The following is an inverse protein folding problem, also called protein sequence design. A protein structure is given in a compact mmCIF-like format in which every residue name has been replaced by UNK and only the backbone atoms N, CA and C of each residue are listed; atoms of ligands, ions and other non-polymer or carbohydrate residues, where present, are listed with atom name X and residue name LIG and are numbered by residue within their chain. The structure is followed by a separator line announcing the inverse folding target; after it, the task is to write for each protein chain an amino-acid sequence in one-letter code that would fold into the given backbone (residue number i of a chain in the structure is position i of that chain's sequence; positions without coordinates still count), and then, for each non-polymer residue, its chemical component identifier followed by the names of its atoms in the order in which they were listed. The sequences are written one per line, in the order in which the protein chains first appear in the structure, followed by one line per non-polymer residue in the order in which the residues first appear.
data_IF_008670665089
#
_entry.id   IF_008670665089
#
_cell.length_a   1.000
_cell.length_b   1.000
_cell.length_c   1.000
_cell.angle_alpha   90.00
_cell.angle_beta   90.00
_cell.angle_gamma   90.00
#
_symmetry.space_group_name_H-M   'P 1'
#
loop_
_entity.id
_entity.type
_entity.pdbx_description
1 polymer ?
#
# COMPACT_ATOMS: atom_id res chain seq x y z
N UNK A 1 3.41 14.15 2.44
CA UNK A 1 1.97 13.38 2.38
C UNK A 1 2.33 12.10 2.38
N UNK A 2 1.76 10.93 2.56
CA UNK A 2 1.78 9.57 1.97
C UNK A 2 1.51 9.42 0.71
N UNK A 3 2.27 8.87 -0.57
CA UNK A 3 2.55 8.49 -1.67
C UNK A 3 2.18 7.29 -1.98
N UNK A 4 3.01 6.16 -1.34
CA UNK A 4 2.39 5.20 -1.37
C UNK A 4 2.95 4.33 -0.56
N UNK A 5 2.12 2.96 -0.99
CA UNK A 5 2.33 1.93 0.57
C UNK A 5 2.35 0.09 -0.19
N UNK A 6 2.38 -0.12 0.21
CA UNK A 6 3.01 -1.76 0.26
C UNK A 6 3.27 -2.86 1.53
N UNK A 7 2.44 -3.57 1.21
CA UNK A 7 2.57 -4.80 2.40
C UNK A 7 3.30 -6.12 1.92
N UNK A 8 4.10 -6.64 2.79
CA UNK A 8 4.88 -7.77 2.51
C UNK A 8 4.85 -8.90 3.78
N UNK A 9 4.85 -9.81 3.21
CA UNK A 9 5.17 -11.07 4.44
C UNK A 9 6.55 -11.08 4.40
N UNK A 10 7.03 -11.10 6.24
CA UNK A 10 8.48 -11.16 6.36
C UNK A 10 9.17 -12.20 6.47
N UNK A 11 8.73 -13.60 6.17
CA UNK A 11 9.59 -15.04 5.68
C UNK A 11 9.95 -14.87 4.56
N UNK A 12 9.15 -14.36 3.49
CA UNK A 12 9.78 -14.70 2.16
C UNK A 12 9.72 -13.52 1.13
N UNK A 13 9.07 -12.39 1.55
CA UNK A 13 9.15 -10.92 1.21
C UNK A 13 7.79 -11.25 -0.13
N UNK A 14 6.49 -11.98 0.00
CA UNK A 14 5.52 -12.06 -0.65
C UNK A 14 4.78 -11.03 -0.41
N UNK A 15 4.83 -9.50 -1.98
CA UNK A 15 3.94 -9.02 -1.63
C UNK A 15 2.53 -9.57 -1.16
N UNK A 16 1.84 -8.66 -0.28
CA UNK A 16 0.80 -9.05 0.00
C UNK A 16 -0.75 -8.04 -0.38
N UNK A 17 -0.23 -6.76 -0.22
CA UNK A 17 -1.03 -5.55 -0.90
C UNK A 17 -0.68 -4.55 -1.18
N UNK A 18 -0.72 -3.48 -1.64
CA UNK A 18 -0.49 -2.15 -1.96
C UNK A 18 -1.38 -1.08 -2.58
N UNK A 19 -1.25 -0.01 -2.31
CA UNK A 19 -2.11 1.21 -3.08
C UNK A 19 -2.23 0.90 -4.68
N UNK A 20 -3.16 1.50 -4.95
CA UNK A 20 -3.20 2.13 -6.21
C UNK A 20 -2.33 3.54 -7.13
N UNK A 21 -1.25 3.13 -7.39
CA UNK A 21 -0.92 4.37 -7.60
C UNK A 21 -1.05 5.05 -9.10
N UNK A 22 -1.63 5.96 -9.18
CA UNK A 22 -1.93 7.12 -10.51
C UNK A 22 -0.13 7.23 -11.19
N UNK A 23 0.08 7.30 -12.61
CA UNK A 23 1.19 6.76 -13.18
C UNK A 23 2.07 8.06 -13.00
N UNK A 24 1.71 8.98 -12.58
CA UNK A 24 2.54 10.18 -12.02
C UNK A 24 3.44 9.76 -11.17
N UNK A 25 3.22 9.45 -9.71
CA UNK A 25 3.33 8.39 -8.76
C UNK A 25 3.91 7.80 -9.39
N UNK A 26 3.92 6.57 -10.30
CA UNK A 26 4.27 5.55 -10.52
C UNK A 26 6.07 6.14 -11.15
N UNK A 27 5.97 6.75 -11.58
CA UNK A 27 6.82 6.91 -12.61
C UNK A 27 8.30 7.58 -11.47
N UNK A 28 7.47 8.32 -10.81
CA UNK A 28 8.33 9.07 -9.76
C UNK A 28 8.80 8.25 -8.93
N UNK A 29 7.81 7.00 -8.36
CA UNK A 29 8.52 6.28 -7.43
C UNK A 29 9.27 5.30 -7.43
N UNK A 30 9.47 5.06 -9.21
CA UNK A 30 10.13 3.92 -9.48
C UNK A 30 11.44 3.41 -8.68
N UNK A 31 12.39 4.01 -8.17
CA UNK A 31 13.57 3.82 -7.43
C UNK A 31 13.15 3.76 -6.51
N UNK A 32 12.46 4.37 -5.31
CA UNK A 32 12.13 3.86 -3.98
C UNK A 32 10.96 2.83 -3.88
N UNK A 33 10.58 2.41 -5.15
CA UNK A 33 9.67 1.39 -5.06
C UNK A 33 10.54 0.38 -4.70
N UNK A 34 11.61 0.41 -5.42
CA UNK A 34 13.38 -0.83 -5.82
C UNK A 34 13.92 -0.75 -4.75
N UNK A 35 14.33 0.28 -3.51
CA UNK A 35 14.44 0.84 -2.46
C UNK A 35 14.12 -0.03 -1.13
N UNK A 36 12.55 0.27 -1.44
CA UNK A 36 11.50 -0.90 -0.76
C UNK A 36 12.05 -2.04 -0.84
N UNK A 37 12.14 -2.70 -1.87
CA UNK A 37 12.00 -4.64 -2.08
C UNK A 37 13.59 -4.68 -1.60
N UNK A 38 14.41 -3.78 -2.01
CA UNK A 38 15.76 -4.41 -1.14
C UNK A 38 15.88 -3.89 0.46
N UNK A 39 14.96 -3.45 1.11
CA UNK A 39 14.98 -2.76 2.41
C UNK A 39 14.29 -4.39 3.15
N UNK A 40 13.18 -4.58 2.44
CA UNK A 40 12.24 -6.07 2.68
C UNK A 40 13.65 -7.52 3.10
N UNK A 41 13.84 -7.38 1.38
CA UNK A 41 15.13 -8.43 1.48
C UNK A 41 16.09 -8.40 2.86
N UNK A 42 16.37 -7.69 3.30
CA UNK A 42 17.36 -6.99 4.11
C UNK A 42 16.90 -7.51 5.78
N UNK A 43 15.69 -7.01 5.83
CA UNK A 43 14.90 -7.15 7.29
C UNK A 43 14.81 -8.30 7.40
N UNK A 44 15.39 -8.35 8.83
CA UNK A 44 15.24 -10.48 9.51
C UNK A 44 14.83 -9.84 10.73
N UNK A 45 14.58 -11.29 11.47
CA UNK A 45 13.89 -11.10 13.17
C UNK A 45 15.36 -10.45 13.79
N UNK A 46 16.38 -10.17 13.62
CA UNK A 46 17.04 -9.12 14.53
C UNK A 46 16.72 -7.47 14.09
N UNK A 47 15.64 -7.21 12.85
CA UNK A 47 15.64 -5.96 12.54
C UNK A 47 15.06 -5.60 13.97
N UNK A 48 14.99 -3.87 13.53
CA UNK A 48 13.96 -3.01 14.44
C UNK A 48 12.93 -3.37 14.06
N UNK A 49 11.59 -3.09 14.96
CA UNK A 49 10.55 -3.51 14.59
C UNK A 49 9.38 -2.37 14.13
N UNK A 50 10.31 -1.10 14.05
CA UNK A 50 9.99 0.25 13.14
C UNK A 50 11.31 0.79 12.79
N UNK A 51 11.69 1.52 11.68
CA UNK A 51 12.54 2.39 11.00
C UNK A 51 12.09 3.33 10.34
N UNK A 52 12.71 4.50 9.68
CA UNK A 52 12.39 5.60 8.93
C UNK A 52 13.85 5.09 8.09
N UNK A 53 13.64 5.14 6.93
CA UNK A 53 14.81 5.19 5.67
C UNK A 53 14.57 6.41 5.07
N UNK A 54 15.69 7.27 5.24
CA UNK A 54 15.78 8.71 4.34
C UNK A 54 16.45 8.41 3.34
N UNK A 55 15.67 9.07 1.94
CA UNK A 55 16.13 8.61 0.51
C UNK A 55 15.63 9.92 -0.09
N UNK A 56 16.50 11.28 -0.36
CA UNK A 56 16.61 12.51 -1.03
C UNK A 56 15.32 12.53 -0.89
N UNK A 57 14.09 12.88 -1.39
CA UNK A 57 13.03 13.88 -1.47
C UNK A 57 12.11 13.15 -0.92
N UNK A 58 12.01 11.68 -1.07
CA UNK A 58 11.36 10.85 0.66
C UNK A 58 11.87 9.97 1.64
N UNK A 59 10.61 9.87 2.27
CA UNK A 59 11.06 9.06 3.13
C UNK A 59 10.27 7.76 3.54
N UNK A 60 11.11 6.53 3.60
CA UNK A 60 10.20 5.09 3.58
C UNK A 60 10.50 4.80 5.50
N UNK A 61 9.22 4.91 5.52
CA UNK A 61 8.43 3.88 6.87
C UNK A 61 8.17 2.69 7.15
N UNK A 62 8.62 1.86 7.37
CA UNK A 62 8.15 0.88 7.98
C UNK A 62 7.62 0.17 9.32
N UNK A 63 6.70 -1.07 9.62
CA UNK A 63 6.43 -0.68 10.66
C UNK A 63 6.26 -2.68 10.70
N UNK A 64 6.87 -3.39 11.28
CA UNK A 64 7.04 -5.11 11.46
C UNK A 64 6.00 -5.21 12.24
N UNK A 65 5.02 -6.27 12.32
CA UNK A 65 3.92 -6.50 12.99
C UNK A 65 3.57 -8.16 13.03
N UNK A 66 3.85 -8.66 14.13
CA UNK A 66 3.98 -10.27 13.50
C UNK A 66 4.52 -11.10 12.37
N UNK A 67 4.33 -11.16 11.56
CA UNK A 67 4.72 -11.61 10.14
C UNK A 67 4.96 -10.68 9.25
N UNK A 68 4.20 -9.39 9.14
CA UNK A 68 3.84 -8.52 8.27
C UNK A 68 4.13 -7.57 8.46
N UNK A 69 5.21 -6.68 7.35
CA UNK A 69 5.71 -5.75 7.17
C UNK A 69 4.49 -4.58 6.81
N UNK A 70 4.55 -3.67 7.09
CA UNK A 70 4.01 -2.68 6.49
C UNK A 70 5.04 -1.38 6.22
N UNK A 71 4.53 -0.91 4.73
CA UNK A 71 5.93 0.33 4.18
C UNK A 71 5.29 1.30 3.56
N UNK A 72 5.17 2.67 3.92
CA UNK A 72 4.78 3.65 3.16
C UNK A 72 5.80 4.30 2.54
N UNK A 73 5.75 5.04 1.56
CA UNK A 73 6.70 5.87 0.97
C UNK A 73 5.94 7.32 1.24
N UNK A 74 6.86 8.30 1.82
CA UNK A 74 6.33 10.12 1.80
C UNK A 74 6.98 10.79 1.37
N UNK A 75 6.48 11.86 1.56
CA UNK A 75 7.82 13.06 1.20
C UNK A 75 8.40 13.28 2.17
N UNK A 76 9.32 13.73 2.45
CA UNK A 76 10.25 13.65 3.56
C UNK A 76 9.69 15.15 4.11
N UNK A 77 9.13 15.95 4.18
CA UNK A 77 8.85 16.35 4.66
C UNK A 77 7.26 16.01 5.69
N UNK A 78 6.78 15.27 5.37
CA UNK A 78 5.97 14.37 6.28
C UNK A 78 6.23 14.43 8.00
N UNK A 79 5.44 14.48 8.73
CA UNK A 79 5.53 14.48 10.03
C UNK A 79 5.76 12.78 10.22
N UNK A 80 6.78 12.37 10.54
CA UNK A 80 6.94 11.12 11.41
C UNK A 80 6.21 10.63 12.01
N UNK A 81 5.50 11.10 12.64
CA UNK A 81 4.32 10.82 13.95
C UNK A 81 2.92 10.49 12.51
N UNK A 82 2.61 11.08 11.98
CA UNK A 82 1.52 10.96 11.34
C UNK A 82 2.01 9.71 10.59
N UNK A 83 2.76 9.27 9.78
CA UNK A 83 3.49 7.98 9.12
C UNK A 83 3.68 6.93 9.53
N UNK A 84 3.62 6.83 11.07
CA UNK A 84 3.65 5.92 12.04
C UNK A 84 1.83 5.33 12.05
N UNK A 85 1.28 6.56 12.63
CA UNK A 85 0.08 6.28 12.92
C UNK A 85 -1.12 5.68 11.62
N UNK A 86 -0.48 6.32 10.54
CA UNK A 86 -0.64 5.54 9.67
C UNK A 86 -0.83 4.04 9.36
N UNK A 87 0.26 3.71 9.55
CA UNK A 87 1.39 2.45 9.43
C UNK A 87 0.11 1.39 10.72
N UNK A 88 0.47 1.62 11.62
CA UNK A 88 -0.39 0.99 12.82
C UNK A 88 -1.82 1.05 12.34
N UNK A 89 -3.02 2.06 12.07
CA UNK A 89 -4.25 1.53 11.89
C UNK A 89 -4.13 0.31 10.92
N UNK A 90 -3.26 0.84 9.87
CA UNK A 90 -3.23 -0.36 8.57
C UNK A 90 -3.19 -1.35 8.96
N UNK A 91 -1.69 -1.52 10.03
CA UNK A 91 -1.58 -2.78 10.75
C UNK A 91 -3.21 -3.83 11.62
N UNK A 92 -3.56 -2.53 12.34
CA UNK A 92 -4.48 -3.33 13.01
C UNK A 92 -5.61 -3.83 12.10
N UNK A 93 -5.86 -3.47 11.21
CA UNK A 93 -7.43 -3.57 9.85
C UNK A 93 -6.58 -4.43 9.17
N UNK A 94 -5.11 -4.73 9.12
CA UNK A 94 -5.33 -5.90 8.33
C UNK A 94 -5.23 -6.97 8.78
N UNK A 95 -4.37 -7.28 10.36
CA UNK A 95 -4.52 -8.59 10.64
C UNK A 95 -5.66 -8.59 11.12
N UNK A 96 -7.01 -7.77 11.92
CA UNK A 96 -8.47 -7.96 12.16
C UNK A 96 -9.15 -8.72 11.16
N UNK A 97 -8.75 -8.61 9.55
CA UNK A 97 -9.51 -8.91 8.59
C UNK A 97 -8.87 -10.33 8.06
N UNK A 98 -7.29 -10.57 7.93
CA UNK A 98 -6.77 -11.58 7.25
C UNK A 98 -5.64 -12.56 7.77
N UNK A 99 -5.27 -12.14 9.31
CA UNK A 99 -4.59 -12.88 10.22
C UNK A 99 -4.48 -14.28 9.97
N UNK A 100 -5.62 -14.88 9.98
CA UNK A 100 -5.52 -16.32 9.91
C UNK A 100 -5.31 -16.99 8.51
N UNK A 101 -5.12 -16.08 7.80
CA UNK A 101 -4.94 -16.15 5.95
C UNK A 101 -3.58 -15.93 5.49
N UNK A 102 -2.67 -15.09 6.00
CA UNK A 102 -0.94 -14.99 5.69
C UNK A 102 -0.58 -15.90 5.68
N UNK A 103 -0.42 -16.81 6.59
CA UNK A 103 0.23 -18.04 6.00
C UNK A 103 0.35 -18.83 4.73
N UNK A 104 -1.41 -19.12 4.53
CA UNK A 104 -1.90 -19.81 3.52
C UNK A 104 -1.34 -19.13 2.29
N UNK A 105 -1.50 -17.29 1.91
CA UNK A 105 -1.04 -16.70 0.65
C UNK A 105 0.12 -17.60 -0.35
N UNK A 106 0.09 -17.74 -1.40
CA UNK A 106 1.15 -18.23 -1.97
C UNK A 106 0.82 -16.72 -3.46
N UNK A 107 0.08 -16.35 -3.51
CA UNK A 107 0.12 -15.39 -5.06
C UNK A 107 0.48 -14.54 -4.37
N UNK A 108 1.59 -13.64 -5.24
CA UNK A 108 1.45 -12.05 -4.93
C UNK A 108 0.58 -11.12 -5.13
N UNK A 109 -0.05 -10.41 -4.25
CA UNK A 109 -0.85 -9.59 -4.24
C UNK A 109 -2.00 -10.11 -3.59
N UNK A 110 -2.54 -11.85 -2.71
CA UNK A 110 -3.38 -12.20 -2.43
C UNK A 110 -4.37 -11.44 -1.91
N UNK A 111 -4.20 -10.33 -1.25
CA UNK A 111 -5.25 -9.60 -0.66
C UNK A 111 -5.53 -7.88 -0.81
N UNK A 112 -5.50 -7.88 -2.38
CA UNK A 112 -6.10 -7.08 -2.81
C UNK A 112 -7.21 -6.00 -2.73
N UNK A 113 -8.24 -7.05 -1.93
CA UNK A 113 -9.48 -5.82 -1.88
C UNK A 113 -9.01 -5.10 -0.81
N UNK A 114 -7.75 -5.35 -0.01
CA UNK A 114 -7.32 -4.35 0.69
C UNK A 114 -6.93 -2.73 0.79
N UNK A 115 -6.93 -2.83 -0.91
CA UNK A 115 -6.49 -1.35 -1.51
C UNK A 115 -7.26 -0.47 -1.33
N UNK A 116 -8.57 -0.79 -1.02
CA UNK A 116 -9.78 0.41 -0.99
C UNK A 116 -9.21 0.81 0.44
N UNK A 117 -9.44 0.23 1.67
CA UNK A 117 -9.00 0.34 2.92
C UNK A 117 -7.32 1.51 2.91
N UNK A 118 -6.56 0.60 2.34
CA UNK A 118 -5.09 2.09 2.07
C UNK A 118 -5.59 3.37 1.36
N UNK A 119 -6.56 2.96 0.55
CA UNK A 119 -6.69 4.58 -0.15
C UNK A 119 -7.55 5.32 0.47
N UNK A 120 -8.26 4.80 1.16
CA UNK A 120 -9.25 5.53 2.66
C UNK A 120 -8.28 5.95 3.44
N UNK A 121 -7.81 5.30 4.12
CA UNK A 121 -6.81 5.81 4.89
C UNK A 121 -5.84 6.74 4.53
N UNK A 122 -5.24 6.63 3.42
CA UNK A 122 -4.28 8.02 2.86
C UNK A 122 -4.53 9.34 2.39
N UNK A 123 -6.14 8.96 2.16
CA UNK A 123 -6.85 10.42 2.12
C UNK A 123 -6.71 11.34 3.32
N UNK A 124 -7.67 10.56 4.55
CA UNK A 124 -7.54 10.96 5.42
C UNK A 124 -6.11 11.42 6.04
N UNK A 125 -5.11 11.06 5.72
CA UNK A 125 -3.60 11.47 6.63
C UNK A 125 -3.11 12.22 5.44
N UNK A 126 -3.67 12.35 4.40
CA UNK A 126 -3.80 13.40 3.41
C UNK A 126 -3.76 14.92 3.80
N UNK A 127 -4.78 15.17 4.63
CA UNK A 127 -5.57 16.13 4.99
C UNK A 127 -4.79 16.54 6.32
N UNK A 128 -3.26 16.44 6.53
CA UNK A 128 -2.55 17.16 7.48
C UNK A 128 -3.42 18.40 8.54
N UNK A 129 -3.82 19.12 7.12
CA UNK A 129 -4.16 20.45 8.03
C UNK A 129 -5.64 20.35 8.99
N UNK A 130 -6.82 19.36 7.97
CA UNK A 130 -7.97 19.29 8.95
C UNK A 130 -7.53 18.40 10.34
N UNK A 131 -6.72 17.23 10.23
CA UNK A 131 -6.64 16.84 11.00
C UNK A 131 -5.67 18.08 12.06
N UNK A 132 -4.98 18.41 11.88
CA UNK A 132 -4.22 19.76 12.95
C UNK A 132 -5.20 20.55 13.60
N UNK A 133 -6.09 21.50 12.60
CA UNK A 133 -7.05 22.00 12.50
C UNK A 133 -8.52 21.91 13.33
N UNK A 134 -9.45 20.52 13.14
CA UNK A 134 -10.24 20.01 13.62
C UNK A 134 -10.61 19.23 14.38
N UNK A 135 -9.91 18.74 14.71
CA UNK A 135 -9.79 18.41 16.30
C UNK A 135 -9.12 18.14 17.29
N UNK A 136 -9.19 18.98 18.51
CA UNK A 136 -8.46 19.22 19.61
C UNK A 136 -8.38 18.17 20.41
N UNK A 137 -9.84 17.33 20.12
CA UNK A 137 -10.03 15.89 20.91
C UNK A 137 -9.70 14.47 20.30
N UNK A 138 -8.94 14.69 19.16
CA UNK A 138 -8.33 13.07 18.33
C UNK A 138 -7.15 13.17 18.77
N UNK A 139 -6.42 14.19 18.46
CA UNK A 139 -4.88 14.68 18.50
C UNK A 139 -4.26 13.89 19.82
N UNK A 140 -5.36 13.74 21.07
CA UNK A 140 -4.88 13.34 22.33
C UNK A 140 -4.96 11.82 22.33
N UNK A 141 -5.82 11.31 21.62
CA UNK A 141 -5.66 9.77 21.57
C UNK A 141 -4.50 9.22 20.48
N UNK A 142 -4.83 9.97 19.57
CA UNK A 142 -3.20 10.11 18.57
C UNK A 142 -2.44 10.11 19.53
N UNK A 143 -2.04 10.90 20.37
CA UNK A 143 -0.75 11.48 21.12
C UNK A 143 -1.02 10.65 22.50
N UNK A 144 -1.79 9.52 22.56
CA UNK A 144 -1.73 8.32 23.38
C UNK A 144 -1.03 7.43 23.08
N UNK A 145 -1.37 6.99 21.63
CA UNK A 145 -1.18 6.19 21.15
C UNK A 145 0.99 6.15 20.47
N UNK A 146 1.41 7.18 20.54
CA UNK A 146 2.34 7.66 19.96
C UNK A 146 3.33 8.02 20.96
N UNK A 147 3.25 7.37 21.97
CA UNK A 147 4.24 7.83 22.97
C UNK A 147 5.93 7.13 22.63
N UNK A 148 5.83 6.17 21.87
CA UNK A 148 7.46 5.78 21.20
C UNK A 148 7.88 6.14 19.44
N UNK A 149 6.99 6.69 18.82
CA UNK A 149 7.81 7.34 17.60
C UNK A 149 9.51 7.66 17.80
N UNK A 150 9.44 8.87 18.85
CA UNK A 150 10.46 8.91 19.43
C UNK A 150 12.13 8.04 19.32
N UNK A 151 11.71 6.93 19.75
CA UNK A 151 12.80 5.71 19.82
C UNK A 151 12.92 5.15 18.43
N UNK A 152 12.49 5.45 17.67
CA UNK A 152 12.43 4.89 15.92
C UNK A 152 13.46 5.34 15.83
N UNK A 153 14.52 4.20 15.25
CA UNK A 153 15.70 4.83 14.72
C UNK A 153 15.59 4.77 13.53
N UNK A 154 16.25 6.17 12.69
CA UNK A 154 16.25 7.25 11.30
C UNK A 154 17.61 6.69 10.70
N UNK A 155 17.49 5.99 9.33
CA UNK A 155 18.77 5.06 8.70
C UNK A 155 18.63 6.10 7.53
N UNK A 156 20.01 6.21 6.76
CA UNK A 156 20.06 6.91 5.68
C UNK A 156 20.12 5.59 4.36
N UNK A 157 19.15 5.99 2.77
CA UNK A 157 19.44 4.69 2.17
C UNK A 157 20.35 4.92 1.59
N UNK A 158 21.39 5.41 0.96
CA UNK A 158 22.94 5.28 0.68
C UNK A 158 24.05 4.67 1.86
N UNK A 159 23.53 4.66 3.16
CA UNK A 159 23.94 3.74 4.21
C UNK A 159 23.84 2.39 4.00
N UNK A 160 22.63 2.56 3.60
CA UNK A 160 21.74 0.79 3.80
C UNK A 160 22.79 0.39 2.32
N UNK A 161 22.99 1.03 1.03
CA UNK A 161 22.82 0.66 -0.38
C UNK A 161 24.48 -0.07 -0.19
N UNK A 162 25.47 0.81 0.33
CA UNK A 162 26.70 0.62 0.56
C UNK A 162 27.42 -0.55 1.03
N UNK A 163 26.69 -0.78 2.36
CA UNK A 163 27.08 -2.03 3.48
C UNK A 163 26.89 -3.51 2.74
N UNK A 164 26.23 -3.86 1.14
CA UNK A 164 25.64 -4.79 0.29
C UNK A 164 25.29 -4.63 -0.55
N UNK A 165 26.96 -4.15 -1.67
CA UNK A 165 27.01 -4.55 -3.28
C UNK A 165 25.64 -4.03 -4.14
N UNK A 166 24.87 -3.50 -3.99
CA UNK A 166 23.12 -3.79 -4.35
C UNK A 166 22.95 -2.76 -5.46
N UNK A 167 23.99 -2.12 -5.91
CA UNK A 167 23.59 -0.71 -7.19
C UNK A 167 23.56 -1.59 -8.34
N UNK A 168 23.85 -2.52 -8.82
CA UNK A 168 23.86 -3.10 -10.16
C UNK A 168 22.52 -4.50 -9.97
N UNK A 169 21.78 -4.60 -9.19
CA UNK A 169 20.92 -5.72 -8.89
C UNK A 169 19.65 -4.47 -8.78
N UNK A 170 19.78 -3.37 -8.96
CA UNK A 170 18.41 -2.51 -8.91
C UNK A 170 17.90 -2.27 -10.54
N UNK A 171 18.94 -2.64 -11.79
CA UNK A 171 19.22 -2.71 -12.66
C UNK A 171 17.94 -3.36 -12.91
N UNK A 172 18.10 -5.06 -13.03
CA UNK A 172 17.51 -6.26 -13.10
C UNK A 172 15.99 -6.35 -12.38
N UNK A 173 15.84 -5.69 -10.90
CA UNK A 173 14.60 -5.49 -10.46
C UNK A 173 13.63 -4.54 -10.94
N UNK A 174 13.92 -3.22 -11.33
CA UNK A 174 13.17 -2.57 -12.54
C UNK A 174 12.61 -3.34 -13.32
N UNK A 175 12.81 -4.54 -14.27
CA UNK A 175 12.07 -5.21 -15.46
C UNK A 175 10.86 -5.61 -14.35
N UNK A 176 11.36 -6.55 -13.36
CA UNK A 176 10.42 -7.30 -12.18
C UNK A 176 9.30 -6.56 -11.78
N UNK A 177 9.29 -4.99 -11.76
CA UNK A 177 8.52 -3.96 -11.05
C UNK A 177 7.72 -4.06 -12.36
N UNK A 178 8.14 -3.77 -13.48
CA UNK A 178 7.10 -2.65 -14.35
C UNK A 178 5.77 -4.29 -14.89
N UNK A 179 6.37 -5.86 -14.56
CA UNK A 179 5.71 -6.79 -14.94
C UNK A 179 4.97 -6.65 -14.11
N UNK A 180 4.93 -6.93 -13.00
CA UNK A 180 4.52 -6.76 -11.39
C UNK A 180 3.48 -5.73 -11.53
N UNK A 181 3.77 -4.53 -11.62
CA UNK A 181 2.49 -3.42 -11.31
C UNK A 181 1.66 -3.68 -12.44
N UNK A 182 1.89 -4.12 -14.10
CA UNK A 182 0.74 -4.02 -15.08
C UNK A 182 0.31 -5.34 -14.94
N UNK A 183 0.45 -6.47 -14.10
CA UNK A 183 -0.10 -7.38 -13.42
C UNK A 183 -1.57 -7.07 -12.45
N UNK A 184 -0.84 -6.43 -11.57
CA UNK A 184 -2.28 -5.50 -10.56
C UNK A 184 -2.70 -4.74 -11.08
N UNK A 185 -2.45 -3.92 -11.97
CA UNK A 185 -3.18 -2.72 -12.96
C UNK A 185 -4.07 -3.61 -13.62
N UNK A 186 -4.17 -5.33 -14.30
CA UNK A 186 -4.69 -5.60 -15.19
C UNK A 186 -5.81 -6.48 -14.26
N UNK A 187 -5.55 -6.70 -12.76
CA UNK A 187 -6.28 -7.12 -12.06
C UNK A 187 -7.64 -6.37 -11.32
N UNK A 188 -7.01 -5.92 -11.12
CA UNK A 188 -7.65 -4.22 -10.55
C UNK A 188 -8.62 -3.97 -11.41
N UNK A 189 -8.05 -3.63 -12.86
CA UNK A 189 -9.28 -3.27 -13.97
C UNK A 189 -10.43 -4.36 -14.28
N UNK A 190 -10.32 -5.16 -13.74
CA UNK A 190 -10.65 -6.37 -14.40
C UNK A 190 -12.06 -6.77 -13.12
N UNK A 191 -11.21 -6.41 -12.02
CA UNK A 191 -12.53 -6.25 -10.98
C UNK A 191 -13.44 -5.04 -11.35
N UNK A 192 -12.69 -4.18 -11.70
CA UNK A 192 -13.87 -2.65 -11.78
C UNK A 192 -14.70 -3.31 -12.76
N UNK A 193 -14.53 -3.46 -13.90
CA UNK A 193 -15.26 -4.19 -15.62
C UNK A 193 -15.94 -5.39 -14.80
N UNK A 194 -16.24 -6.05 -14.17
CA UNK A 194 -16.49 -7.28 -13.23
C UNK A 194 -18.16 -6.50 -12.13
N UNK A 195 -17.37 -5.24 -11.40
CA UNK A 195 -18.52 -4.87 -10.58
C UNK A 195 -19.13 -3.54 -11.45
N UNK A 196 -18.85 -3.37 -12.85
CA UNK A 196 -19.76 -2.35 -13.83
C UNK A 196 -20.94 -3.31 -14.60
N UNK A 197 -19.83 -4.33 -15.05
CA UNK A 197 -20.98 -5.50 -15.56
C UNK A 197 -22.32 -6.04 -14.68
N UNK A 198 -22.31 -6.36 -13.50
CA UNK A 198 -22.86 -6.21 -12.30
C UNK A 198 -24.00 -5.81 -12.40
N UNK A 199 -23.34 -4.04 -12.34
CA UNK A 199 -24.55 -3.24 -11.78
C UNK A 199 -25.46 -3.05 -13.21
N UNK A 200 -25.13 -2.94 -14.66
CA UNK A 200 -25.69 -3.18 -15.88
C UNK A 200 -26.25 -3.79 -16.16
N UNK A 201 -25.98 -5.60 -15.90
CA UNK A 201 -26.35 -6.53 -16.59
C UNK A 201 -28.01 -6.62 -16.54
N UNK A 202 -28.39 -6.31 -15.37
CA UNK A 202 -29.94 -6.24 -15.19
C UNK A 202 -30.80 -5.08 -15.72
N UNK A 203 -30.50 -4.33 -16.05
CA UNK A 203 -30.78 -3.07 -16.61
C UNK A 203 -31.18 -3.36 -17.93
N UNK A 204 -29.37 -3.84 -18.85
CA UNK A 204 -29.63 -4.16 -20.22
C UNK A 204 -30.50 -5.75 -19.96
N UNK A 205 -30.56 -6.06 -19.08
CA UNK A 205 -31.72 -7.70 -19.29
C UNK A 205 -32.75 -7.35 -19.48
N UNK A 206 -33.59 -6.33 -18.72
CA UNK A 206 -34.84 -5.87 -18.66
C UNK A 206 -34.97 -4.98 -20.15
N UNK A 207 -34.28 -4.41 -20.68
CA UNK A 207 -34.06 -3.44 -21.95
C UNK A 207 -34.28 -4.39 -22.99
N UNK A 208 -33.47 -5.53 -22.77
CA UNK A 208 -33.62 -6.70 -24.21
C UNK A 208 -35.16 -7.61 -24.37
N UNK A 209 -35.35 -7.25 -22.87
CA UNK A 209 -36.72 -8.22 -22.90
C UNK A 209 -37.44 -7.40 -23.28
N UNK A 210 -37.90 -6.34 -23.16
CA UNK A 210 -38.32 -5.28 -23.84
C UNK A 210 -38.91 -5.38 -25.24
N UNK A 211 -37.01 -5.02 -25.82
CA UNK A 211 -37.00 -5.06 -27.36
C UNK A 211 -37.85 -6.39 -27.90
N UNK A 212 -37.52 -7.54 -27.05
CA UNK A 212 -37.75 -8.60 -28.01
C UNK A 212 -39.35 -8.53 -27.70
N UNK A 213 -39.53 -8.51 -26.74
CA UNK A 213 -41.17 -8.21 -26.42
C UNK A 213 -41.80 -7.34 -27.61
N UNK A 214 -41.52 -6.12 -28.09
CA UNK A 214 -41.74 -5.82 -29.18
C UNK A 214 -41.93 -5.78 -30.27
N UNK A 215 -40.91 -6.65 -30.32
CA UNK A 215 -40.24 -7.39 -32.12
C UNK A 215 -42.03 -8.55 -32.35
N UNK A 216 -42.00 -9.37 -30.90
CA UNK A 216 -42.47 -10.64 -31.28
C UNK A 216 -43.96 -10.14 -31.08
N UNK A 217 -44.55 -8.69 -31.03
CA UNK A 217 -45.78 -8.15 -30.85
C UNK A 217 -46.11 -7.82 -32.16
N UNK A 218 -44.97 -6.83 -32.91
CA UNK A 218 -45.01 -6.11 -33.89
C UNK A 218 -44.71 -6.90 -35.35
N UNK A 219 -44.01 -7.69 -35.40
CA UNK A 219 -43.96 -9.15 -36.40
C UNK A 219 -44.41 -10.08 -36.13
#
# INVERSE_FOLDING_TARGET
MVRSTTIFRVHDGLPLAASVDDESTEKALTEYKQQSKLIFRRLNANSEPACSIESGQYTLHYLIVDKVIYMCICDSSYPRKLAFSYLDELSKEFQRSYEGKIDGATRPYAFMGFDTFISKTTRLYRDSRSLTQAQGNQLDQLNENLKDVTRIMTKNMEDLLWRGDSLDRMSHLSTSLRSESAKYRKAARNINLQALIRKWAPIGGIGFFFILFMWYRFF
#
